data_IF_266878734214
#
_entry.id   IF_266878734214
#
_cell.length_a   1.000
_cell.length_b   1.000
_cell.length_c   1.000
_cell.angle_alpha   90.00
_cell.angle_beta   90.00
_cell.angle_gamma   90.00
#
_symmetry.space_group_name_H-M   'P 1'
#
loop_
_entity.id
_entity.type
_entity.pdbx_description
1 polymer ?
#
# COMPACT_ATOMS: atom_id res chain seq x y z
N UNK A 1 5.28 18.15 -33.30
CA UNK A 1 6.26 18.44 -31.75
C UNK A 1 5.44 18.28 -30.78
N UNK A 2 5.64 17.05 -29.54
CA UNK A 2 5.05 16.88 -28.43
C UNK A 2 4.90 18.37 -27.61
N UNK A 3 3.31 18.86 -27.64
CA UNK A 3 3.28 19.67 -26.26
C UNK A 3 3.79 19.38 -24.93
N UNK A 4 5.29 20.48 -24.67
CA UNK A 4 5.86 20.29 -23.37
C UNK A 4 4.94 20.29 -22.31
N UNK A 5 3.31 19.85 -22.19
CA UNK A 5 2.77 19.83 -20.79
C UNK A 5 2.74 17.77 -20.52
N UNK A 6 3.23 17.85 -18.96
CA UNK A 6 2.90 16.79 -18.38
C UNK A 6 1.60 16.17 -18.53
N UNK A 7 0.69 17.09 -18.65
CA UNK A 7 -0.95 16.65 -18.38
C UNK A 7 -1.19 15.19 -19.59
N UNK A 8 -0.33 15.96 -21.34
CA UNK A 8 -0.80 15.30 -22.69
C UNK A 8 -0.01 14.22 -22.28
N UNK A 9 1.26 14.23 -21.87
CA UNK A 9 2.55 13.08 -21.73
C UNK A 9 1.64 12.18 -21.23
N UNK A 10 0.81 12.03 -20.27
CA UNK A 10 0.45 11.66 -18.91
C UNK A 10 -0.73 10.49 -19.47
N UNK A 11 -1.85 11.55 -20.32
CA UNK A 11 -2.88 11.29 -20.96
C UNK A 11 -3.07 9.88 -22.19
N UNK A 12 -1.54 10.42 -23.25
CA UNK A 12 -1.21 9.88 -24.28
C UNK A 12 -0.83 8.54 -23.72
N UNK A 13 -0.16 8.31 -22.71
CA UNK A 13 0.56 6.99 -22.10
C UNK A 13 -0.25 6.01 -21.61
N UNK A 14 -1.24 6.74 -20.69
CA UNK A 14 -2.16 5.92 -20.20
C UNK A 14 -3.22 5.55 -21.27
N UNK A 15 -3.43 6.24 -22.34
CA UNK A 15 -3.99 5.43 -23.61
C UNK A 15 -3.00 4.42 -24.28
N UNK A 16 -1.97 4.60 -24.79
CA UNK A 16 -0.88 3.27 -25.07
C UNK A 16 -0.68 2.06 -24.11
N UNK A 17 -1.23 2.57 -22.59
CA UNK A 17 -0.72 0.84 -21.93
C UNK A 17 -2.18 0.04 -21.71
N UNK A 18 -3.43 1.18 -22.37
CA UNK A 18 -5.11 0.69 -22.26
C UNK A 18 -4.82 -0.19 -23.52
N UNK A 19 -4.34 -0.09 -24.44
CA UNK A 19 -4.19 -0.58 -26.02
C UNK A 19 -3.08 -2.09 -25.59
N UNK A 20 -2.48 -1.96 -25.05
CA UNK A 20 -1.66 -2.72 -24.34
C UNK A 20 -0.33 -2.56 -25.24
N UNK A 21 0.11 -1.41 -25.81
CA UNK A 21 1.38 -0.52 -26.50
C UNK A 21 2.69 -0.63 -25.34
N UNK A 22 3.06 -1.45 -24.87
CA UNK A 22 3.83 -0.99 -23.59
C UNK A 22 5.10 -0.11 -23.94
N UNK A 23 5.60 -0.81 -25.31
CA UNK A 23 6.76 -0.23 -25.61
C UNK A 23 6.62 1.41 -25.94
N UNK A 24 5.73 1.67 -26.99
CA UNK A 24 5.08 3.09 -27.11
C UNK A 24 4.70 4.08 -26.06
N UNK A 25 4.07 3.55 -25.16
CA UNK A 25 3.84 3.93 -23.82
C UNK A 25 4.97 4.50 -22.94
N UNK A 26 6.38 2.93 -22.78
CA UNK A 26 7.71 3.75 -22.23
C UNK A 26 8.59 4.79 -23.11
N UNK A 27 8.41 4.75 -24.57
CA UNK A 27 9.34 5.61 -24.89
C UNK A 27 8.31 6.98 -24.83
N UNK A 28 6.92 6.85 -25.03
CA UNK A 28 6.21 8.76 -24.87
C UNK A 28 6.92 9.06 -22.97
N UNK A 29 6.67 8.43 -22.63
CA UNK A 29 6.82 8.68 -20.76
C UNK A 29 8.57 9.17 -20.80
N UNK A 30 9.89 8.37 -21.46
CA UNK A 30 11.33 8.19 -21.36
C UNK A 30 11.85 9.78 -22.10
N UNK A 31 10.90 9.83 -23.61
CA UNK A 31 10.93 11.28 -24.58
C UNK A 31 10.58 12.33 -23.89
N UNK A 32 9.53 12.04 -22.85
CA UNK A 32 9.19 13.13 -22.10
C UNK A 32 10.50 14.18 -20.95
N UNK A 33 10.71 12.45 -20.24
CA UNK A 33 11.76 12.95 -19.13
C UNK A 33 13.19 13.59 -19.54
N UNK A 34 13.60 13.31 -21.27
CA UNK A 34 14.49 13.68 -21.90
C UNK A 34 14.44 15.59 -22.27
N UNK A 35 13.38 15.35 -22.39
CA UNK A 35 12.55 17.15 -22.86
C UNK A 35 12.32 17.92 -21.93
N UNK A 36 11.85 17.81 -20.50
CA UNK A 36 11.10 18.25 -19.87
C UNK A 36 12.30 18.56 -18.24
N UNK A 37 12.53 19.35 -17.88
CA UNK A 37 13.58 19.75 -16.87
C UNK A 37 13.10 19.47 -16.06
N UNK A 38 11.86 20.39 -15.46
CA UNK A 38 11.17 20.12 -14.30
C UNK A 38 11.08 19.68 -13.45
N UNK A 39 11.80 19.59 -12.04
CA UNK A 39 11.89 18.40 -10.75
C UNK A 39 10.40 18.03 -10.82
N UNK A 40 9.25 18.58 -10.92
CA UNK A 40 7.67 18.18 -10.44
C UNK A 40 7.41 16.93 -11.82
N UNK A 41 7.81 17.54 -12.70
CA UNK A 41 7.58 16.93 -13.83
C UNK A 41 8.53 15.41 -13.93
N UNK A 42 9.27 15.61 -13.77
CA UNK A 42 10.05 14.43 -13.02
C UNK A 42 9.52 13.32 -12.38
N UNK A 43 8.89 13.91 -10.80
CA UNK A 43 8.45 12.97 -9.79
C UNK A 43 7.55 12.61 -10.71
N UNK A 44 6.50 13.22 -11.50
CA UNK A 44 5.10 12.85 -11.82
C UNK A 44 5.10 11.59 -12.87
N UNK A 45 5.91 12.26 -13.72
CA UNK A 45 6.20 11.02 -15.38
C UNK A 45 6.92 9.86 -14.68
N UNK A 46 8.13 9.84 -13.50
CA UNK A 46 8.45 8.84 -13.59
C UNK A 46 7.62 8.16 -12.15
N UNK A 47 7.06 8.61 -11.38
CA UNK A 47 6.05 7.84 -10.85
C UNK A 47 5.26 6.67 -11.77
N UNK A 48 4.82 7.36 -12.51
CA UNK A 48 3.81 6.77 -13.58
C UNK A 48 4.35 5.99 -14.65
N UNK A 49 5.93 5.50 -14.45
CA UNK A 49 6.04 4.77 -15.57
C UNK A 49 6.51 3.74 -14.60
N UNK A 50 7.28 3.82 -13.70
CA UNK A 50 7.37 3.12 -12.45
C UNK A 50 5.93 2.20 -12.37
N UNK A 51 4.63 2.80 -11.88
CA UNK A 51 3.35 2.20 -11.66
C UNK A 51 3.14 1.35 -13.14
N UNK A 52 2.97 1.88 -14.30
CA UNK A 52 3.20 0.62 -15.45
C UNK A 52 4.15 -0.15 -15.71
N UNK A 53 5.47 -0.02 -15.37
CA UNK A 53 6.63 -1.48 -14.80
C UNK A 53 5.89 -2.22 -14.21
N UNK A 54 5.47 -1.72 -13.17
CA UNK A 54 4.90 -2.80 -11.61
C UNK A 54 3.71 -3.40 -13.01
N UNK A 55 2.76 -2.72 -12.99
CA UNK A 55 1.44 -3.58 -13.76
C UNK A 55 2.06 -4.38 -14.77
N UNK A 56 3.49 -4.03 -15.77
CA UNK A 56 3.51 -5.22 -16.67
C UNK A 56 4.51 -6.34 -16.06
N UNK A 57 4.93 -6.57 -14.66
CA UNK A 57 5.61 -7.17 -14.04
C UNK A 57 7.20 -7.13 -14.01
N UNK A 58 7.29 -5.58 -14.42
CA UNK A 58 8.73 -5.43 -14.75
C UNK A 58 9.28 -4.99 -13.74
N UNK A 59 9.37 -5.21 -12.17
CA UNK A 59 9.84 -4.78 -11.36
C UNK A 59 11.35 -4.44 -10.98
N UNK A 60 12.08 -4.78 -11.71
CA UNK A 60 13.78 -4.41 -12.08
C UNK A 60 14.05 -3.08 -12.80
N UNK A 61 13.05 -2.49 -13.46
CA UNK A 61 13.06 -1.51 -14.31
C UNK A 61 12.32 -0.59 -13.69
N UNK A 62 11.37 -1.11 -12.95
CA UNK A 62 10.88 -0.14 -11.72
C UNK A 62 11.68 0.12 -10.82
N UNK A 63 12.34 -0.32 -10.27
CA UNK A 63 13.57 -0.33 -9.39
C UNK A 63 14.63 0.65 -9.50
N UNK A 64 14.94 0.11 -11.15
CA UNK A 64 16.25 1.38 -11.35
C UNK A 64 15.45 2.39 -12.01
N UNK A 65 14.29 2.93 -12.18
CA UNK A 65 14.18 3.84 -12.63
C UNK A 65 13.92 5.17 -11.43
N UNK A 66 13.35 4.48 -10.57
CA UNK A 66 12.99 4.98 -9.56
C UNK A 66 14.64 5.29 -8.28
N UNK A 67 15.41 4.03 -8.41
CA UNK A 67 16.55 4.48 -8.16
C UNK A 67 17.38 5.84 -8.67
N UNK A 68 17.26 5.60 -9.67
CA UNK A 68 17.83 6.66 -10.57
C UNK A 68 17.01 8.17 -10.45
N UNK A 69 16.10 8.02 -10.19
CA UNK A 69 14.73 9.26 -10.12
C UNK A 69 15.21 9.93 -8.66
N UNK A 70 15.24 8.99 -7.62
CA UNK A 70 15.92 9.61 -6.46
C UNK A 70 17.39 10.16 -6.25
N UNK A 71 18.49 9.72 -7.23
CA UNK A 71 19.14 10.45 -7.42
C UNK A 71 19.36 11.80 -7.75
N UNK A 72 18.36 11.57 -9.14
CA UNK A 72 17.75 13.12 -9.75
C UNK A 72 17.45 14.50 -8.49
N UNK A 73 16.59 13.72 -7.77
CA UNK A 73 15.48 14.48 -6.98
C UNK A 73 16.11 13.96 -5.75
N UNK A 74 17.23 14.03 -4.77
CA UNK A 74 17.39 13.91 -3.56
C UNK A 74 16.69 14.19 -2.52
N UNK A 75 15.99 15.18 -2.60
CA UNK A 75 14.97 16.01 -1.56
C UNK A 75 13.39 15.57 -1.57
N UNK A 76 13.32 14.26 -2.63
CA UNK A 76 12.00 13.74 -3.04
C UNK A 76 11.60 12.98 -1.96
N UNK A 77 10.87 13.51 -0.97
CA UNK A 77 10.07 11.92 -0.60
C UNK A 77 9.17 11.35 -0.62
N UNK A 78 8.08 12.06 -1.52
CA UNK A 78 7.39 10.93 -2.33
C UNK A 78 8.50 9.78 -3.36
N UNK A 79 9.41 10.06 -3.65
CA UNK A 79 10.28 8.97 -4.61
C UNK A 79 11.29 7.84 -3.61
N UNK A 80 11.79 8.56 -2.48
CA UNK A 80 12.34 7.51 -1.73
C UNK A 80 11.47 7.01 -1.21
N UNK A 81 9.98 7.17 -0.75
CA UNK A 81 8.61 6.54 -0.01
C UNK A 81 8.09 5.10 -1.24
N UNK A 82 8.11 5.71 -2.61
CA UNK A 82 8.45 4.76 -3.54
C UNK A 82 9.25 3.49 -3.60
N UNK A 83 10.38 4.23 -3.94
CA UNK A 83 11.61 3.20 -4.08
C UNK A 83 11.65 2.12 -2.83
N UNK A 84 11.46 2.53 -1.44
CA UNK A 84 11.24 1.73 0.22
C UNK A 84 10.41 0.58 -0.19
N UNK A 85 9.44 0.61 -1.44
CA UNK A 85 8.26 -0.22 -1.57
C UNK A 85 8.67 -1.28 -2.98
N UNK A 86 10.36 -1.25 -3.44
CA UNK A 86 10.48 -1.84 -4.38
C UNK A 86 11.10 -3.08 -3.12
N UNK A 87 10.96 -4.39 -4.13
CA UNK A 87 11.56 -6.23 -3.48
C UNK A 87 12.85 -5.89 -3.13
N UNK A 88 13.80 -5.11 -4.03
CA UNK A 88 15.18 -4.83 -3.93
C UNK A 88 15.82 -4.28 -2.56
N UNK A 89 15.03 -3.45 -2.22
CA UNK A 89 15.15 -2.15 -0.99
C UNK A 89 14.84 -3.29 0.00
N UNK A 90 13.53 -3.85 0.22
CA UNK A 90 12.88 -4.85 1.30
C UNK A 90 13.98 -6.05 1.33
N UNK A 91 14.54 -6.37 0.81
CA UNK A 91 15.86 -7.28 0.64
C UNK A 91 17.09 -6.48 1.18
N UNK A 92 17.25 -5.15 1.26
CA UNK A 92 18.29 -4.62 1.37
C UNK A 92 18.14 -3.62 3.04
N UNK A 93 18.71 -4.43 3.82
CA UNK A 93 17.83 -3.61 5.33
C UNK A 93 19.20 -2.65 5.41
N UNK A 94 20.22 -1.95 4.88
CA UNK A 94 21.16 -1.21 4.63
C UNK A 94 20.44 0.33 4.26
N UNK A 95 20.27 -0.34 2.78
CA UNK A 95 19.59 1.05 2.12
C UNK A 95 17.96 0.95 1.93
N UNK A 96 16.99 0.12 2.54
CA UNK A 96 16.24 0.84 3.90
C UNK A 96 16.28 1.35 4.58
N UNK A 97 17.26 1.11 5.51
CA UNK A 97 17.70 1.98 6.63
C UNK A 97 18.44 3.50 6.02
N UNK A 98 19.19 3.25 4.96
CA UNK A 98 19.59 4.56 4.21
C UNK A 98 18.59 5.48 4.12
N UNK A 99 17.53 5.11 3.00
CA UNK A 99 16.15 5.43 2.52
C UNK A 99 15.43 6.52 3.47
N UNK A 100 15.23 5.91 4.70
CA UNK A 100 14.69 6.70 6.12
C UNK A 100 15.21 7.22 6.74
N UNK A 101 16.40 6.96 7.17
CA UNK A 101 17.80 8.00 7.63
C UNK A 101 17.60 9.39 6.52
N UNK A 102 17.46 9.36 5.71
CA UNK A 102 17.16 10.22 4.32
C UNK A 102 16.03 11.32 4.55
N UNK A 103 15.21 10.44 4.52
CA UNK A 103 13.74 11.30 4.96
C UNK A 103 13.62 12.29 6.59
N UNK A 104 14.26 11.06 7.27
CA UNK A 104 14.02 11.84 8.20
C UNK A 104 14.79 13.42 8.40
N UNK A 105 15.97 13.18 7.85
CA UNK A 105 17.17 14.40 7.34
C UNK A 105 16.20 15.27 6.74
N UNK A 106 15.28 15.24 6.16
CA UNK A 106 14.46 16.30 5.04
C UNK A 106 13.26 16.62 6.27
N UNK A 107 12.97 15.92 6.79
CA UNK A 107 11.63 16.00 7.84
C UNK A 107 11.69 16.76 8.81
N UNK A 108 12.93 17.09 9.73
CA UNK A 108 13.48 16.40 11.08
C UNK A 108 12.90 15.47 12.10
N UNK A 109 13.30 15.73 12.85
CA UNK A 109 12.73 14.67 14.25
C UNK A 109 11.45 14.36 14.17
N UNK A 110 10.58 15.21 14.14
CA UNK A 110 8.62 15.30 14.22
C UNK A 110 8.38 15.00 12.94
N UNK A 111 9.03 14.64 12.29
CA UNK A 111 8.60 14.00 10.89
C UNK A 111 7.83 12.83 10.52
N UNK A 112 6.18 12.72 10.42
CA UNK A 112 5.37 11.93 10.26
C UNK A 112 6.21 10.44 9.60
N UNK A 113 6.35 11.29 8.07
CA UNK A 113 6.91 10.08 7.04
C UNK A 113 8.06 8.92 7.27
N UNK A 114 9.36 9.76 7.85
CA UNK A 114 9.90 8.88 8.08
C UNK A 114 10.03 7.75 9.57
N UNK A 115 9.04 8.56 10.67
CA UNK A 115 8.83 7.69 11.50
C UNK A 115 7.11 6.81 11.04
N UNK A 116 6.60 6.48 9.87
CA UNK A 116 5.79 5.66 9.50
C UNK A 116 6.78 4.59 8.41
N UNK A 117 7.27 4.95 7.15
CA UNK A 117 8.66 4.66 7.08
C UNK A 117 9.37 3.36 7.82
N UNK A 118 9.94 3.78 8.89
CA UNK A 118 10.67 3.29 9.72
C UNK A 118 9.56 2.17 10.82
N UNK A 119 8.67 2.05 10.99
CA UNK A 119 7.73 1.33 11.36
C UNK A 119 7.48 0.08 10.61
N UNK A 120 7.45 0.89 8.91
CA UNK A 120 7.13 -0.27 8.26
C UNK A 120 8.11 -1.43 7.51
N UNK A 121 9.79 -0.86 7.85
CA UNK A 121 10.81 -1.10 7.88
C UNK A 121 10.61 -2.53 8.49
N UNK A 122 10.58 -1.96 9.93
CA UNK A 122 11.10 -2.61 10.99
C UNK A 122 9.53 -4.31 11.19
N UNK A 123 8.62 -3.82 10.76
CA UNK A 123 7.99 -4.50 10.59
C UNK A 123 7.54 -5.42 9.33
N UNK A 124 8.33 -5.69 8.25
CA UNK A 124 8.59 -6.41 7.69
C UNK A 124 9.66 -7.26 8.42
N UNK A 125 10.86 -6.64 8.65
CA UNK A 125 12.19 -7.49 8.93
C UNK A 125 11.90 -8.55 9.70
N UNK A 126 12.71 -9.60 9.80
CA UNK A 126 12.42 -11.02 10.95
C UNK A 126 12.92 -10.50 12.28
N UNK A 127 13.28 -9.26 12.79
CA UNK A 127 13.84 -8.76 14.47
C UNK A 127 12.46 -8.13 14.37
N UNK A 128 11.64 -8.26 14.11
CA UNK A 128 10.05 -7.50 14.17
C UNK A 128 10.36 -7.74 15.91
N UNK A 129 9.76 -8.76 16.72
CA UNK A 129 10.02 -8.65 18.32
C UNK A 129 10.56 -7.94 18.73
N UNK A 130 12.03 -7.75 18.43
CA UNK A 130 13.03 -6.73 19.38
C UNK A 130 12.77 -5.42 19.05
N UNK A 131 12.29 -5.24 17.58
CA UNK A 131 11.52 -3.61 17.26
C UNK A 131 10.05 -3.39 17.50
N UNK A 132 9.30 -4.39 17.96
CA UNK A 132 8.00 -4.27 17.73
C UNK A 132 7.46 -2.87 19.08
N UNK A 133 7.99 -2.65 20.21
CA UNK A 133 7.98 -1.44 21.27
C UNK A 133 8.10 -0.11 20.33
N UNK A 134 9.28 -0.05 19.60
CA UNK A 134 9.43 1.17 18.95
C UNK A 134 8.45 1.94 17.25
N UNK A 135 7.89 0.10 16.78
CA UNK A 135 6.97 0.44 15.81
C UNK A 135 5.80 0.93 16.10
N UNK A 136 5.27 0.21 17.67
CA UNK A 136 4.42 1.02 18.04
C UNK A 136 4.40 2.48 18.57
N UNK A 137 5.31 2.86 19.19
CA UNK A 137 5.84 4.27 19.47
C UNK A 137 5.60 5.01 18.64
N UNK A 138 5.95 4.42 17.47
CA UNK A 138 6.15 5.39 15.74
C UNK A 138 4.84 5.69 15.65
N UNK A 139 4.21 4.67 15.77
CA UNK A 139 2.80 4.92 14.73
C UNK A 139 1.73 5.61 16.01
N UNK A 140 1.83 5.27 16.93
CA UNK A 140 1.32 5.79 18.31
C UNK A 140 1.34 7.93 18.37
N UNK A 141 2.67 7.99 18.02
CA UNK A 141 2.98 9.41 17.66
C UNK A 141 2.41 9.89 16.53
N UNK A 142 2.59 9.30 15.23
CA UNK A 142 1.80 9.52 14.30
C UNK A 142 0.74 10.48 14.51
N UNK A 143 -0.22 9.19 15.00
CA UNK A 143 -1.61 9.09 15.18
C UNK A 143 -2.28 10.37 16.38
N UNK A 144 -1.17 10.59 17.30
CA UNK A 144 -1.23 11.55 18.32
C UNK A 144 -1.07 13.09 17.90
N UNK A 145 -0.24 13.06 16.34
CA UNK A 145 0.23 14.16 15.46
C UNK A 145 -1.10 14.62 14.75
N UNK A 146 -1.34 13.57 14.16
CA UNK A 146 -2.12 13.14 13.20
C UNK A 146 -3.43 11.98 13.68
N UNK A 147 -4.53 12.34 14.22
CA UNK A 147 -5.46 11.53 14.56
C UNK A 147 -6.36 10.94 12.74
N UNK A 148 -5.83 11.41 11.83
CA UNK A 148 -6.71 10.99 10.65
C UNK A 148 -5.86 10.24 9.28
N UNK A 149 -4.66 10.06 10.56
CA UNK A 149 -3.62 9.06 9.56
C UNK A 149 -3.85 7.27 9.62
N UNK A 150 -4.38 7.78 8.88
CA UNK A 150 -4.91 5.87 8.37
C UNK A 150 -4.00 4.39 8.49
N UNK A 151 -2.90 5.06 7.38
CA UNK A 151 -1.92 4.07 6.83
C UNK A 151 -0.86 3.78 8.50
N UNK A 152 -0.76 4.77 9.39
CA UNK A 152 -0.27 4.87 10.42
C UNK A 152 -1.34 3.31 11.52
N UNK A 153 -2.31 4.00 11.75
CA UNK A 153 -3.71 3.61 12.16
C UNK A 153 -3.68 2.13 11.66
N UNK A 154 -3.75 1.63 10.59
CA UNK A 154 -4.16 -0.16 9.77
C UNK A 154 -2.39 -0.82 9.84
N UNK A 155 -1.22 -0.06 9.98
CA UNK A 155 0.33 -0.58 10.35
C UNK A 155 -0.15 -0.72 12.02
N UNK A 156 -0.60 0.02 12.76
CA UNK A 156 -0.84 -0.18 14.42
C UNK A 156 -1.31 -1.50 14.23
N UNK A 157 -2.74 -1.91 13.85
CA UNK A 157 -3.01 -2.67 14.29
C UNK A 157 -2.51 -4.25 13.54
N UNK A 158 -1.82 -4.07 12.34
CA UNK A 158 -1.34 -5.12 11.94
C UNK A 158 -0.44 -5.45 12.65
N UNK A 159 0.93 -4.73 12.98
CA UNK A 159 1.54 -4.64 14.01
C UNK A 159 1.22 -6.05 15.91
N UNK A 160 -0.11 -5.37 16.01
CA UNK A 160 -0.89 -5.40 17.27
C UNK A 160 -0.81 -7.11 16.74
N UNK A 161 -1.40 -7.34 15.93
CA UNK A 161 -1.54 -8.59 15.09
C UNK A 161 -0.56 -9.03 15.18
N UNK A 162 0.32 -9.02 14.70
CA UNK A 162 2.02 -10.41 14.48
C UNK A 162 2.41 -9.97 15.31
N UNK A 163 2.52 -9.45 16.63
CA UNK A 163 3.41 -9.53 18.09
C UNK A 163 1.81 -10.43 19.26
N UNK A 164 0.67 -10.83 18.51
CA UNK A 164 -0.55 -11.68 18.99
C UNK A 164 -1.26 -11.23 19.73
N UNK A 165 -1.38 -9.79 20.22
CA UNK A 165 -2.36 -8.87 20.73
C UNK A 165 -3.77 -8.76 19.90
N UNK A 166 -4.26 -9.70 19.75
CA UNK A 166 -5.24 -10.05 18.82
C UNK A 166 -6.71 -8.50 19.24
N UNK A 167 -6.79 -8.44 20.04
CA UNK A 167 -7.73 -7.61 21.08
C UNK A 167 -7.17 -6.15 20.60
N UNK A 168 -6.09 -5.95 21.05
CA UNK A 168 -5.59 -4.42 20.78
C UNK A 168 -5.21 -4.54 18.86
N UNK A 169 -5.04 -5.28 18.58
CA UNK A 169 -5.12 -5.05 17.12
C UNK A 169 -6.92 -4.78 16.35
N UNK A 170 -7.64 -5.58 16.79
CA UNK A 170 -9.31 -5.68 16.28
C UNK A 170 -9.64 -3.92 16.84
N UNK A 171 -9.32 -3.53 18.07
CA UNK A 171 -10.08 -2.62 18.40
C UNK A 171 -9.41 -1.35 17.66
N UNK A 172 -8.00 -1.17 17.43
CA UNK A 172 -7.57 -0.38 16.56
C UNK A 172 -7.84 -0.34 14.87
N UNK A 173 -8.11 -1.44 14.17
CA UNK A 173 -8.79 -2.05 12.93
C UNK A 173 -10.00 -1.43 13.43
N UNK A 174 -11.09 -1.74 14.15
CA UNK A 174 -12.09 -1.31 14.31
C UNK A 174 -12.48 0.59 14.22
N UNK A 175 -11.82 1.01 14.94
CA UNK A 175 -11.29 2.43 14.27
C UNK A 175 -10.98 2.64 13.36
N UNK A 176 -10.35 2.03 12.32
CA UNK A 176 -9.99 2.33 11.10
C UNK A 176 -10.65 2.44 10.12
N UNK A 177 -11.77 1.36 10.37
CA UNK A 177 -13.12 0.90 9.78
C UNK A 177 -14.17 1.97 10.07
N UNK A 178 -14.32 2.38 11.46
CA UNK A 178 -15.30 3.60 11.65
C UNK A 178 -14.92 4.73 10.59
N UNK A 179 -13.63 5.46 10.31
CA UNK A 179 -13.48 6.42 9.63
C UNK A 179 -13.80 6.11 8.32
N UNK A 180 -13.30 5.05 7.40
CA UNK A 180 -12.88 4.62 6.41
C UNK A 180 -14.56 3.34 6.23
N UNK A 181 -15.32 2.83 6.38
CA UNK A 181 -16.46 1.80 6.72
C UNK A 181 -16.54 1.31 5.41
N UNK A 182 -16.55 1.94 3.83
CA UNK A 182 -16.70 1.32 2.63
C UNK A 182 -15.27 0.88 2.39
N UNK A 183 -13.89 0.87 3.14
CA UNK A 183 -12.58 1.26 2.14
C UNK A 183 -12.21 -0.67 2.05
N UNK A 184 -12.26 -0.97 1.26
CA UNK A 184 -11.84 -2.60 1.23
C UNK A 184 -10.51 -2.77 1.83
N UNK A 185 -9.02 -1.65 1.97
CA UNK A 185 -7.78 -1.71 2.20
C UNK A 185 -7.71 -1.93 3.70
N UNK A 186 -9.60 -2.05 4.34
CA UNK A 186 -9.40 -2.00 5.84
C UNK A 186 -10.11 -2.95 6.10
N UNK A 187 -11.38 -2.43 5.75
CA UNK A 187 -12.54 -3.96 5.95
C UNK A 187 -11.75 -5.23 5.71
N UNK A 188 -10.42 -5.61 4.57
CA UNK A 188 -10.34 -7.46 4.73
C UNK A 188 -9.44 -7.44 5.68
N UNK A 189 -8.59 -6.83 6.20
CA UNK A 189 -8.08 -7.03 7.90
C UNK A 189 -8.47 -7.06 8.65
N UNK A 190 -9.54 -6.45 8.42
CA UNK A 190 -10.60 -6.11 10.42
C UNK A 190 -11.36 -7.88 10.24
N UNK A 191 -11.84 -8.04 8.67
CA UNK A 191 -12.44 -9.15 8.58
C UNK A 191 -11.40 -10.79 9.06
N UNK A 192 -9.99 -10.53 8.31
CA UNK A 192 -9.14 -11.64 8.72
C UNK A 192 -8.51 -11.47 10.47
N UNK A 193 -8.67 -10.47 10.80
CA UNK A 193 -8.40 -10.41 12.42
C UNK A 193 -9.63 -11.18 13.15
N UNK A 194 -10.72 -10.37 12.80
CA UNK A 194 -11.60 -10.90 13.38
C UNK A 194 -11.82 -12.93 13.52
N UNK A 195 -11.51 -12.62 11.99
CA UNK A 195 -11.60 -14.87 11.94
C UNK A 195 -10.52 -15.12 12.93
N UNK A 196 -9.36 -14.79 12.96
CA UNK A 196 -8.36 -15.14 13.95
C UNK A 196 -8.53 -15.02 15.22
N UNK A 197 -9.36 -13.90 15.47
CA UNK A 197 -9.69 -13.83 16.84
C UNK A 197 -10.87 -14.77 17.66
N UNK A 198 -11.47 -15.25 16.22
CA UNK A 198 -12.99 -15.95 16.49
C UNK A 198 -14.35 -15.58 16.61
N UNK A 199 -13.87 -14.50 16.16
CA UNK A 199 -14.82 -12.96 16.27
C UNK A 199 -16.25 -12.89 15.58
N UNK A 200 -16.81 -14.62 14.99
CA UNK A 200 -16.89 -14.81 13.33
C UNK A 200 -18.40 -13.85 13.14
N UNK A 201 -19.00 -13.72 14.41
CA UNK A 201 -20.36 -12.95 14.23
C UNK A 201 -20.26 -11.33 13.63
N UNK A 202 -19.50 -10.65 14.02
CA UNK A 202 -19.33 -9.67 13.41
C UNK A 202 -18.32 -9.69 12.29
N UNK A 203 -17.42 -10.87 12.20
CA UNK A 203 -16.66 -10.55 10.76
C UNK A 203 -18.48 -10.95 9.61
N UNK A 204 -18.67 -11.52 9.92
CA UNK A 204 -20.06 -11.92 9.08
C UNK A 204 -21.19 -10.54 8.86
N UNK A 205 -21.16 -10.02 10.02
CA UNK A 205 -21.97 -8.49 9.74
C UNK A 205 -21.37 -7.64 8.90
N UNK A 206 -19.69 -7.75 9.08
CA UNK A 206 -18.74 -6.86 8.10
C UNK A 206 -19.07 -7.31 6.49
N UNK A 207 -18.97 -8.25 6.67
CA UNK A 207 -19.04 -9.06 4.82
C UNK A 207 -20.50 -8.86 4.23
N UNK A 208 -21.60 -9.03 5.30
CA UNK A 208 -23.00 -8.93 5.12
C UNK A 208 -23.19 -7.37 4.27
N UNK A 209 -22.96 -6.34 5.74
CA UNK A 209 -22.32 -5.01 4.81
C UNK A 209 -21.49 -4.57 3.66
N UNK A 210 -20.53 -4.98 3.54
CA UNK A 210 -19.51 -4.77 2.08
C UNK A 210 -20.64 -5.49 1.39
N UNK A 211 -21.32 -6.53 1.26
CA UNK A 211 -22.01 -7.26 0.04
C UNK A 211 -23.31 -6.09 -0.11
N UNK A 212 -23.65 -5.66 0.43
CA UNK A 212 -25.00 -4.98 0.45
C UNK A 212 -24.36 -3.07 -0.04
N UNK A 213 -22.97 -2.94 0.15
CA UNK A 213 -23.15 -1.77 -0.34
C UNK A 213 -21.67 -1.93 -1.60
N UNK A 214 -22.43 -3.39 -1.91
CA UNK A 214 -22.00 -3.72 -3.55
C UNK A 214 -20.23 -3.86 -3.63
N UNK A 215 -19.95 -3.70 -2.55
CA UNK A 215 -17.95 -3.80 -2.53
C UNK A 215 -17.77 -5.56 -2.82
N UNK A 216 -16.84 -5.34 -4.21
CA UNK A 216 -16.81 -6.42 -4.65
C UNK A 216 -14.87 -6.79 -4.07
N UNK A 217 -14.67 -7.87 -3.72
CA UNK A 217 -12.88 -8.44 -4.02
C UNK A 217 -12.54 -10.11 -3.57
N UNK A 218 -12.16 -10.45 -4.49
CA UNK A 218 -11.88 -11.80 -4.17
C UNK A 218 -11.52 -12.04 -2.89
N UNK A 219 -11.05 -11.70 -2.33
CA UNK A 219 -10.62 -12.20 -0.59
C UNK A 219 -12.16 -11.98 0.14
N UNK A 220 -12.48 -10.91 -0.03
CA UNK A 220 -14.29 -11.32 1.17
C UNK A 220 -14.91 -12.12 0.16
N UNK A 221 -14.99 -12.59 -0.71
CA UNK A 221 -15.57 -13.52 -1.16
C UNK A 221 -14.96 -14.93 -0.48
N UNK A 222 -13.84 -15.10 -0.41
CA UNK A 222 -13.07 -16.55 0.14
C UNK A 222 -13.68 -16.44 1.71
N UNK A 223 -13.82 -15.06 2.45
CA UNK A 223 -14.27 -15.21 3.54
C UNK A 223 -15.94 -15.51 3.89
N UNK A 224 -16.37 -14.89 2.73
CA UNK A 224 -18.12 -15.32 2.43
C UNK A 224 -18.18 -16.80 2.46
N UNK A 225 -17.46 -17.67 1.38
CA UNK A 225 -17.26 -18.55 1.41
C UNK A 225 -17.21 -19.73 2.81
N UNK A 226 -16.09 -18.78 3.33
CA UNK A 226 -15.82 -19.67 4.44
C UNK A 226 -17.03 -19.87 6.15
N UNK A 227 -17.72 -18.29 5.48
CA UNK A 227 -18.84 -18.21 6.58
C UNK A 227 -19.79 -18.85 6.07
N UNK A 228 -20.45 -19.39 4.96
CA UNK A 228 -21.47 -20.07 4.48
C UNK A 228 -21.20 -21.44 5.01
N UNK A 229 -19.50 -22.42 4.53
CA UNK A 229 -19.51 -23.45 4.95
C UNK A 229 -19.12 -23.72 6.14
N UNK A 230 -18.60 -23.24 7.45
CA UNK A 230 -19.27 -22.59 8.56
C UNK A 230 -20.44 -23.04 9.06
N UNK A 231 -21.60 -21.97 8.99
CA UNK A 231 -23.35 -22.62 8.85
C UNK A 231 -23.94 -23.47 7.83
N UNK A 232 -23.15 -24.39 7.09
CA UNK A 232 -23.81 -25.45 6.56
C UNK A 232 -24.63 -24.80 5.31
N UNK A 233 -23.82 -23.66 4.92
CA UNK A 233 -25.17 -23.20 3.53
C UNK A 233 -24.37 -23.53 2.71
N UNK A 234 -24.71 -24.87 2.30
CA UNK A 234 -24.07 -25.18 0.84
C UNK A 234 -24.07 -24.73 -0.35
N UNK A 235 -25.34 -24.06 -0.42
CA UNK A 235 -26.28 -23.76 -2.02
C UNK A 235 -25.29 -22.53 -2.16
N UNK A 236 -25.25 -21.77 -0.86
CA UNK A 236 -24.33 -19.95 -1.11
C UNK A 236 -23.27 -20.03 -1.55
N UNK A 237 -22.23 -21.48 -0.89
CA UNK A 237 -20.86 -21.74 -1.05
C UNK A 237 -20.43 -22.62 -2.17
N UNK A 238 -21.41 -23.06 -3.22
CA UNK A 238 -21.79 -23.49 -4.11
C UNK A 238 -21.95 -22.32 -5.26
N UNK A 239 -22.56 -21.47 -4.97
CA UNK A 239 -22.56 -20.76 -5.60
C UNK A 239 -21.56 -19.29 -6.03
N UNK A 240 -20.84 -19.32 -4.69
CA UNK A 240 -19.48 -18.06 -4.67
C UNK A 240 -18.86 -18.87 -5.94
N UNK A 241 -18.70 -20.56 -5.36
CA UNK A 241 -17.27 -20.96 -6.18
C UNK A 241 -17.38 -21.46 -6.99
N UNK A 242 -18.97 -21.07 -8.13
CA UNK A 242 -19.23 -20.96 -9.39
C UNK A 242 -18.96 -19.51 -10.01
N UNK A 243 -18.98 -18.52 -8.91
CA UNK A 243 -18.49 -16.89 -9.23
C UNK A 243 -17.10 -16.85 -9.53
N UNK A 244 -16.23 -17.92 -8.84
CA UNK A 244 -14.92 -17.85 -8.40
C UNK A 244 -13.76 -18.86 -9.71
N UNK A 245 -14.86 -19.07 -10.70
CA UNK A 245 -13.95 -20.09 -11.70
C UNK A 245 -14.12 -19.77 -13.21
#
# INVERSE_FOLDING_TARGET
>A
EFPDTVELVRYLAILLAQQGNQEKCEATIKDALIRIEQPIAHRQLGMLLARFYTQWNQKDNAYTLLDALSQKLPDDIPVKRRLLLCEQVIKDPEKAQQLVDDIKSLEGEDGWQWQYEQARVWFAADDFEARYPQIVTHLQGNLLANPSDQASRMLLAASYERAGELQLAISTYREGLSRSPDDLNIIIPVVAALYKAREYDEAEQLLNRASAAKLYHPQLQQFQLQSHLRHGQLSLASDILQDLL
#
